data_IF_414082088848
#
_entry.id   IF_414082088848
#
_cell.length_a   1.000
_cell.length_b   1.000
_cell.length_c   1.000
_cell.angle_alpha   90.00
_cell.angle_beta   90.00
_cell.angle_gamma   90.00
#
_symmetry.space_group_name_H-M   'P 1'
#
loop_
_entity.id
_entity.type
_entity.pdbx_description
1 polymer ?
#
# COMPACT_ATOMS: atom_id res chain seq x y z
N UNK A 1 -5.52 5.14 33.82
CA UNK A 1 -5.47 5.95 32.21
C UNK A 1 -4.34 5.25 31.85
N UNK A 2 -3.72 4.07 31.39
CA UNK A 2 -2.64 4.08 30.74
C UNK A 2 -2.94 4.26 28.91
N UNK A 3 -2.35 5.50 28.48
CA UNK A 3 -2.61 5.55 27.44
C UNK A 3 -1.16 4.97 26.35
N UNK A 4 -1.37 4.24 25.69
CA UNK A 4 -1.27 3.36 24.32
C UNK A 4 0.01 4.03 24.07
N UNK A 5 1.00 3.80 24.53
CA UNK A 5 3.03 4.44 24.01
C UNK A 5 3.20 3.79 22.77
N UNK A 6 2.10 2.99 21.63
CA UNK A 6 2.51 2.63 20.35
C UNK A 6 2.81 4.02 19.44
N UNK A 7 2.16 5.44 19.69
CA UNK A 7 2.25 6.05 18.62
C UNK A 7 3.37 6.32 18.17
N UNK A 8 4.58 6.35 19.23
CA UNK A 8 6.07 6.84 19.56
C UNK A 8 6.93 6.53 18.27
N UNK A 9 6.72 4.95 17.98
CA UNK A 9 7.98 4.65 17.24
C UNK A 9 7.89 4.79 15.55
N UNK A 10 6.50 5.31 15.41
CA UNK A 10 6.16 5.90 13.80
C UNK A 10 6.43 7.16 13.52
N UNK A 11 6.72 8.30 14.21
CA UNK A 11 6.98 8.78 14.29
C UNK A 11 8.80 10.04 14.27
N UNK A 12 9.08 8.87 14.46
CA UNK A 12 10.71 8.85 14.09
C UNK A 12 11.36 8.87 12.78
N UNK A 13 10.77 8.60 11.48
CA UNK A 13 11.18 8.54 10.48
C UNK A 13 10.00 8.47 9.32
N UNK A 14 9.33 10.08 9.85
CA UNK A 14 8.70 10.46 8.40
C UNK A 14 7.15 9.58 8.15
N UNK A 15 7.12 8.88 8.14
CA UNK A 15 5.93 7.77 8.26
C UNK A 15 4.70 8.55 9.10
N UNK A 16 3.86 9.11 8.51
CA UNK A 16 2.98 9.43 9.29
C UNK A 16 1.05 8.52 9.60
N UNK A 17 0.98 8.46 10.42
CA UNK A 17 -0.54 7.58 10.52
C UNK A 17 -1.46 7.90 9.17
N UNK A 18 -1.48 9.51 9.01
CA UNK A 18 -2.45 9.94 8.01
C UNK A 18 -1.98 9.07 6.34
N UNK A 19 -0.40 9.29 6.18
CA UNK A 19 0.33 8.42 5.50
C UNK A 19 -0.27 6.67 5.35
N UNK A 20 -0.15 6.15 6.00
CA UNK A 20 -0.59 4.42 6.47
C UNK A 20 -2.06 4.43 6.08
N UNK A 21 -3.13 5.15 6.74
CA UNK A 21 -4.34 5.20 6.51
C UNK A 21 -4.89 5.26 5.34
N UNK A 22 -4.33 6.54 4.27
CA UNK A 22 -4.25 6.86 3.03
C UNK A 22 -4.31 5.46 2.43
N UNK A 23 -2.70 5.29 2.44
CA UNK A 23 -2.89 4.24 1.47
C UNK A 23 -3.03 3.15 1.33
N UNK A 24 -3.77 2.54 3.14
CA UNK A 24 -4.44 1.08 3.13
C UNK A 24 -5.82 1.31 2.25
N UNK A 25 -6.67 2.75 2.65
CA UNK A 25 -7.88 3.03 2.16
C UNK A 25 -7.47 2.69 0.53
N UNK A 26 -6.43 3.32 0.04
CA UNK A 26 -6.42 3.64 -1.64
C UNK A 26 -6.22 1.54 -2.09
N UNK A 27 -5.24 1.28 -1.29
CA UNK A 27 -5.25 -0.22 -2.12
C UNK A 27 -6.27 -0.85 -1.66
N UNK A 28 -7.07 -0.74 -0.45
CA UNK A 28 -7.80 -1.57 -0.19
C UNK A 28 -9.12 -1.51 -1.64
N UNK A 29 -9.77 -0.12 -1.49
CA UNK A 29 -10.50 0.27 -2.54
C UNK A 29 -9.86 -0.34 -4.09
N UNK A 30 -8.71 -0.31 -4.50
CA UNK A 30 -8.33 -0.69 -5.72
C UNK A 30 -8.53 -2.47 -6.06
N UNK A 31 -7.68 -2.84 -4.79
CA UNK A 31 -7.81 -4.30 -4.66
C UNK A 31 -8.78 -4.78 -4.79
N UNK A 32 -10.13 -4.29 -3.99
CA UNK A 32 -11.11 -5.26 -4.23
C UNK A 32 -12.17 -5.15 -5.48
N UNK A 33 -11.82 -3.71 -6.53
CA UNK A 33 -12.05 -4.14 -7.57
C UNK A 33 -11.59 -4.60 -8.20
N UNK A 34 -9.97 -4.62 -8.51
CA UNK A 34 -9.35 -5.84 -9.19
C UNK A 34 -9.95 -7.47 -8.84
N UNK A 35 -9.83 -7.28 -7.78
CA UNK A 35 -10.00 -9.06 -7.57
C UNK A 35 -11.50 -9.55 -8.23
N UNK A 36 -12.77 -8.26 -8.43
CA UNK A 36 -14.04 -8.71 -8.68
C UNK A 36 -13.96 -8.21 -10.15
N UNK A 37 -13.12 -7.52 -10.95
CA UNK A 37 -13.04 -7.26 -12.59
C UNK A 37 -12.89 -8.45 -13.51
N UNK A 38 -13.57 -8.34 -13.88
CA UNK A 38 -13.34 -9.37 -15.54
C UNK A 38 -12.99 -8.74 -16.65
N UNK A 39 -12.98 -7.26 -16.32
CA UNK A 39 -12.49 -6.64 -17.37
C UNK A 39 -10.87 -5.90 -17.20
N UNK A 40 -10.27 -6.76 -18.60
CA UNK A 40 -8.84 -6.91 -18.67
C UNK A 40 -8.55 -5.24 -18.61
N UNK A 41 -9.01 -4.57 -19.08
CA UNK A 41 -8.50 -3.00 -19.48
C UNK A 41 -8.76 -2.16 -18.45
N UNK A 42 -10.30 -2.68 -17.38
CA UNK A 42 -9.84 -1.51 -15.76
C UNK A 42 -8.85 -2.71 -15.06
N UNK A 43 -8.50 -3.63 -14.95
CA UNK A 43 -7.46 -3.91 -14.66
C UNK A 43 -6.25 -3.41 -14.51
N UNK A 44 -5.85 -3.17 -15.61
CA UNK A 44 -4.45 -2.42 -16.87
C UNK A 44 -5.17 -1.12 -16.05
N UNK A 45 -5.81 -0.14 -15.72
CA UNK A 45 -5.76 0.67 -15.29
C UNK A 45 -6.04 0.91 -13.84
N UNK A 46 -6.07 -0.23 -13.26
CA UNK A 46 -5.83 -0.15 -12.02
C UNK A 46 -4.35 -0.64 -11.26
N UNK A 47 -3.69 -1.05 -12.27
CA UNK A 47 -2.19 -1.10 -12.22
C UNK A 47 -1.56 -0.08 -12.29
N UNK A 48 -2.24 0.37 -13.47
CA UNK A 48 -1.51 1.86 -14.03
C UNK A 48 -1.53 2.95 -12.47
N UNK A 49 -2.81 2.91 -11.99
CA UNK A 49 -3.59 3.74 -11.11
C UNK A 49 -2.32 3.64 -9.49
N UNK A 50 -2.19 2.33 -9.14
CA UNK A 50 -1.27 1.98 -8.34
C UNK A 50 0.55 2.32 -8.39
N UNK A 51 0.92 1.93 -10.15
CA UNK A 51 2.52 2.40 -10.35
C UNK A 51 2.32 4.09 -9.72
N UNK A 52 1.51 4.82 -10.46
CA UNK A 52 1.32 6.15 -10.30
C UNK A 52 0.87 6.55 -9.00
N UNK A 53 0.42 6.33 -7.32
CA UNK A 53 0.54 6.41 -6.67
C UNK A 53 1.70 5.73 -5.67
N UNK A 54 2.47 4.70 -5.90
CA UNK A 54 3.48 4.55 -5.82
C UNK A 54 4.37 5.51 -5.86
N UNK A 55 4.90 6.22 -7.24
CA UNK A 55 5.73 7.36 -7.22
C UNK A 55 5.76 8.56 -6.66
N UNK A 56 4.41 8.75 -6.14
CA UNK A 56 4.43 10.04 -5.15
C UNK A 56 3.63 9.34 -3.59
N UNK A 57 4.30 8.07 -3.04
CA UNK A 57 3.93 7.70 -2.10
C UNK A 57 5.55 8.22 -1.05
N UNK A 58 5.20 8.37 0.23
CA UNK A 58 6.59 8.34 1.17
C UNK A 58 7.26 7.16 0.80
N UNK A 59 8.62 7.54 0.61
CA UNK A 59 9.83 6.43 0.08
C UNK A 59 10.09 5.90 1.18
N UNK A 60 10.13 6.09 2.90
CA UNK A 60 9.89 5.44 3.49
C UNK A 60 8.83 4.09 4.01
N UNK A 61 8.05 4.61 3.79
CA UNK A 61 6.74 4.18 3.98
C UNK A 61 6.79 2.68 2.66
N UNK A 62 7.04 3.11 1.00
CA UNK A 62 7.31 2.16 0.11
C UNK A 62 8.49 1.26 0.62
N UNK A 63 9.41 1.58 1.05
CA UNK A 63 10.87 0.84 1.10
C UNK A 63 10.11 -0.24 2.09
N UNK A 64 9.22 0.35 3.69
CA UNK A 64 8.51 -0.80 4.21
C UNK A 64 7.49 -1.80 3.71
N UNK A 65 7.58 -1.13 3.12
CA UNK A 65 6.06 -1.96 2.22
C UNK A 65 6.49 -3.09 1.50
N UNK A 66 7.84 -2.32 0.27
CA UNK A 66 8.05 -3.42 -0.46
C UNK A 66 9.41 -4.35 -0.11
N UNK A 67 10.24 -4.13 1.25
CA UNK A 67 10.99 -4.80 1.76
C UNK A 67 12.27 -5.05 0.96
N UNK A 68 12.34 -4.00 0.53
CA UNK A 68 13.32 -4.04 -1.41
C UNK A 68 12.98 -4.53 -2.43
N UNK A 69 12.42 -4.67 -2.59
CA UNK A 69 11.80 -5.45 -3.71
C UNK A 69 11.55 -3.74 -4.72
N UNK A 70 12.02 -3.71 -5.70
CA UNK A 70 12.43 -2.96 -6.45
C UNK A 70 10.84 -2.77 -7.64
N UNK A 71 10.22 -4.14 -7.88
CA UNK A 71 9.78 -4.43 -9.07
C UNK A 71 8.14 -4.09 -7.98
N UNK A 72 8.09 -4.23 -6.45
CA UNK A 72 6.79 -4.34 -5.30
C UNK A 72 5.51 -3.02 -6.22
N UNK A 73 4.55 -3.52 -5.93
CA UNK A 73 3.82 -3.04 -7.36
C UNK A 73 3.50 -2.45 -8.35
N UNK A 74 4.66 -2.98 -8.97
CA UNK A 74 4.84 -2.37 -10.00
C UNK A 74 5.22 -3.31 -11.17
N UNK A 75 5.07 -4.75 -11.02
CA UNK A 75 4.94 -6.17 -11.68
C UNK A 75 3.49 -6.92 -12.14
N UNK A 76 3.07 -6.77 -13.34
CA UNK A 76 2.17 -7.14 -13.98
C UNK A 76 1.26 -8.88 -13.32
N UNK A 77 2.50 -9.69 -13.23
CA UNK A 77 2.36 -10.93 -13.05
C UNK A 77 2.58 -10.95 -11.41
N UNK A 78 2.91 -10.32 -10.41
CA UNK A 78 3.35 -10.34 -9.25
C UNK A 78 1.87 -8.99 -8.50
N UNK A 79 1.27 -8.64 -9.43
CA UNK A 79 0.76 -7.85 -8.88
C UNK A 79 -0.12 -7.69 -7.60
N UNK A 80 -1.07 -9.15 -8.01
CA UNK A 80 -2.56 -8.73 -6.92
C UNK A 80 -1.66 -9.23 -5.72
N UNK A 81 -0.66 -10.13 -5.77
CA UNK A 81 -0.08 -10.93 -4.55
C UNK A 81 0.70 -9.61 -3.73
N UNK A 82 1.36 -8.85 -4.58
CA UNK A 82 1.60 -7.61 -4.17
C UNK A 82 0.79 -6.49 -3.10
N UNK A 83 -0.24 -6.44 -3.73
CA UNK A 83 -1.61 -5.78 -3.49
C UNK A 83 -2.16 -6.48 -1.95
N UNK A 84 -2.05 -7.66 -2.09
CA UNK A 84 -2.75 -8.45 -0.82
C UNK A 84 -1.42 -7.88 0.44
N UNK A 85 -0.68 -8.39 0.65
CA UNK A 85 0.50 -8.18 0.97
C UNK A 85 0.52 -6.85 1.67
N UNK A 86 0.71 -5.91 0.66
CA UNK A 86 0.41 -4.06 1.20
C UNK A 86 -0.55 -4.09 1.56
N UNK A 87 -1.76 -4.46 1.86
CA UNK A 87 -3.00 -3.91 2.35
C UNK A 87 -2.91 -5.05 4.17
N UNK A 88 -2.08 -6.05 3.94
CA UNK A 88 -2.19 -6.72 5.23
C UNK A 88 -0.76 -6.48 6.06
N UNK A 89 -0.23 -5.57 5.50
CA UNK A 89 1.00 -4.93 6.18
C UNK A 89 0.45 -3.71 6.74
N UNK A 90 0.00 -2.75 6.25
CA UNK A 90 -1.04 -1.81 6.54
C UNK A 90 -2.03 -1.50 7.02
N UNK A 91 -2.59 -2.72 7.56
CA UNK A 91 -3.73 -3.22 8.66
C UNK A 91 -2.97 -3.56 9.36
N UNK A 92 -1.42 -4.24 9.64
CA UNK A 92 -0.65 -4.28 10.81
C UNK A 92 0.06 -3.12 11.54
N UNK A 93 -0.25 -2.03 10.77
CA UNK A 93 0.25 -0.57 11.75
C UNK A 93 -0.72 0.21 11.70
N UNK A 94 -2.06 0.11 11.68
CA UNK A 94 -3.03 1.20 12.27
C UNK A 94 -3.35 0.25 13.67
#
# INVERSE_FOLDING_TARGET
MNQNNNGAALSAGGITRDCIESAYCFIHQKLRVFEFSTNPTQRDDIEYAIAQYVEGMNPQLYLLLSQGRTEFLLDHVNFEKDMREAQEKLEGMM
#
